data_IF_680096056604
#
_entry.id   IF_680096056604
#
_cell.length_a   1.000
_cell.length_b   1.000
_cell.length_c   1.000
_cell.angle_alpha   90.00
_cell.angle_beta   90.00
_cell.angle_gamma   90.00
#
_symmetry.space_group_name_H-M   'P 1'
#
loop_
_entity.id
_entity.type
_entity.pdbx_description
1 polymer ?
#
# COMPACT_ATOMS: atom_id res chain seq x y z
N UNK A 1 -17.51 15.07 4.99
CA UNK A 1 -15.84 14.69 5.63
C UNK A 1 -16.59 14.38 6.98
N UNK A 2 -17.96 13.83 7.19
CA UNK A 2 -18.76 14.10 8.50
C UNK A 2 -18.71 12.66 9.42
N UNK A 3 -17.81 11.67 9.23
CA UNK A 3 -17.58 11.07 9.36
C UNK A 3 -15.84 10.53 10.42
N UNK A 4 -14.98 11.72 10.37
CA UNK A 4 -14.16 11.74 10.67
C UNK A 4 -14.15 11.72 12.27
N UNK A 5 -13.61 10.51 12.66
CA UNK A 5 -13.43 10.04 14.36
C UNK A 5 -11.96 10.58 14.76
N UNK A 6 -11.76 11.35 15.91
CA UNK A 6 -10.44 11.07 16.65
C UNK A 6 -10.53 9.58 17.52
N UNK A 7 -9.28 9.13 17.52
CA UNK A 7 -9.47 7.52 18.42
C UNK A 7 -8.03 7.80 19.34
N UNK A 8 -7.22 8.76 19.09
CA UNK A 8 -5.72 8.90 19.67
C UNK A 8 -5.44 10.46 19.36
N UNK A 9 -5.40 10.99 20.92
CA UNK A 9 -4.38 12.07 21.09
C UNK A 9 -3.37 11.92 21.59
N UNK A 10 -2.14 12.20 21.29
CA UNK A 10 -0.70 12.58 21.65
C UNK A 10 -0.33 14.06 21.96
N UNK A 11 -0.02 14.09 23.22
CA UNK A 11 0.47 16.38 22.95
C UNK A 11 1.91 15.84 23.93
N UNK A 12 2.83 16.52 23.02
CA UNK A 12 4.11 16.84 23.67
C UNK A 12 4.43 17.91 24.12
N UNK A 13 5.29 18.98 24.61
CA UNK A 13 5.18 20.01 25.07
C UNK A 13 5.45 21.04 24.19
N UNK A 14 5.56 20.64 22.49
CA UNK A 14 5.64 21.78 21.33
C UNK A 14 4.67 21.08 20.42
N UNK A 15 4.10 19.58 20.36
CA UNK A 15 3.26 19.16 19.07
C UNK A 15 2.35 18.25 19.96
N UNK A 16 1.39 18.36 18.39
CA UNK A 16 -0.14 17.30 19.63
C UNK A 16 -0.28 16.79 17.78
N UNK A 17 -0.10 15.31 18.04
CA UNK A 17 -0.47 14.19 17.19
C UNK A 17 -1.75 13.55 17.35
N UNK A 18 -2.63 13.54 15.79
CA UNK A 18 -3.94 13.37 16.10
C UNK A 18 -4.20 11.91 15.15
N UNK A 19 -4.27 10.94 15.67
CA UNK A 19 -4.99 9.66 14.72
C UNK A 19 -6.83 9.44 14.61
N UNK A 20 -7.45 9.75 13.37
CA UNK A 20 -8.44 9.90 13.20
C UNK A 20 -8.38 8.24 12.20
N UNK A 21 -9.61 7.77 12.15
CA UNK A 21 -9.93 6.75 11.02
C UNK A 21 -9.58 7.12 9.86
N UNK A 22 -8.94 7.73 9.44
CA UNK A 22 -8.69 7.98 7.88
C UNK A 22 -7.69 9.47 7.74
N UNK A 23 -7.06 10.04 8.50
CA UNK A 23 -5.64 10.52 8.64
C UNK A 23 -5.10 10.43 9.84
N UNK A 24 -3.79 10.79 9.85
CA UNK A 24 -2.63 11.44 10.75
C UNK A 24 -2.49 12.90 11.07
N UNK A 25 -2.75 13.53 12.37
CA UNK A 25 -2.31 14.96 11.99
C UNK A 25 -1.34 15.41 12.77
N UNK A 26 -0.48 16.07 12.36
CA UNK A 26 1.08 17.06 13.54
C UNK A 26 0.69 18.25 13.58
N UNK A 27 0.31 18.66 14.29
CA UNK A 27 0.40 20.21 15.10
C UNK A 27 2.35 20.48 15.50
N UNK A 28 3.02 20.48 14.46
CA UNK A 28 4.38 21.24 14.75
C UNK A 28 4.82 22.13 14.85
N UNK A 29 5.10 22.47 16.87
CA UNK A 29 5.50 23.56 17.55
C UNK A 29 6.63 23.99 17.40
N UNK A 30 7.58 23.61 15.94
CA UNK A 30 9.43 24.13 16.09
C UNK A 30 9.23 25.26 15.47
N UNK A 31 8.28 26.08 15.90
CA UNK A 31 8.45 27.88 15.24
C UNK A 31 8.99 28.44 16.38
N UNK A 32 10.28 28.66 17.15
CA UNK A 32 10.89 29.21 17.68
C UNK A 32 11.08 30.97 17.82
N UNK A 33 10.54 31.10 16.67
CA UNK A 33 10.86 32.51 16.14
C UNK A 33 9.11 33.25 16.57
N UNK A 34 8.23 32.26 16.34
CA UNK A 34 6.53 32.91 16.38
C UNK A 34 5.85 31.79 17.08
N UNK A 35 4.88 31.96 17.88
CA UNK A 35 3.94 31.19 18.32
C UNK A 35 3.09 30.39 17.26
N UNK A 36 3.25 30.52 15.90
CA UNK A 36 2.26 29.81 15.33
C UNK A 36 2.75 28.24 14.87
N UNK A 37 1.92 27.82 14.53
CA UNK A 37 2.02 26.30 14.83
C UNK A 37 1.54 25.70 13.47
N UNK A 38 2.10 25.02 12.70
CA UNK A 38 1.76 24.28 11.06
C UNK A 38 0.90 22.83 11.64
N UNK A 39 -0.52 22.68 10.85
CA UNK A 39 -0.91 22.02 10.96
C UNK A 39 -0.43 20.76 10.02
N UNK A 40 0.15 19.41 9.84
CA UNK A 40 0.22 18.54 8.64
C UNK A 40 -0.64 17.57 8.91
N UNK A 41 -1.28 17.75 7.94
CA UNK A 41 -2.56 16.08 7.46
C UNK A 41 -2.25 15.17 6.16
N UNK A 42 -2.23 13.93 7.11
CA UNK A 42 -1.48 13.08 6.18
C UNK A 42 -3.06 11.78 6.07
N UNK A 43 -3.38 11.46 4.92
CA UNK A 43 -4.56 10.78 4.82
C UNK A 43 -3.77 9.27 4.53
N UNK A 44 -4.27 8.59 5.00
CA UNK A 44 -3.64 7.07 5.43
C UNK A 44 -4.00 6.61 3.73
N UNK A 45 -4.82 6.74 2.93
CA UNK A 45 -5.05 6.18 1.98
C UNK A 45 -3.85 6.88 0.81
N UNK A 46 -3.39 7.74 1.04
CA UNK A 46 -2.05 8.51 0.28
C UNK A 46 -1.10 8.13 1.01
N UNK A 47 -0.96 8.37 2.18
CA UNK A 47 0.39 8.15 2.99
C UNK A 47 0.53 6.84 3.79
N UNK A 48 0.98 5.43 2.79
CA UNK A 48 1.06 4.34 3.32
C UNK A 48 1.77 4.37 4.90
N UNK A 49 1.32 3.49 5.90
CA UNK A 49 1.50 3.55 7.09
C UNK A 49 2.83 2.38 7.07
N UNK A 50 4.23 2.51 7.00
CA UNK A 50 5.21 1.32 7.47
C UNK A 50 6.19 1.18 8.16
N UNK A 51 6.94 0.46 8.34
CA UNK A 51 8.03 0.24 9.76
C UNK A 51 7.49 0.52 11.10
N UNK A 52 6.32 0.50 11.38
CA UNK A 52 6.05 0.56 12.39
C UNK A 52 6.53 -0.47 14.17
N UNK A 53 7.03 0.72 15.14
CA UNK A 53 7.86 -0.48 15.97
C UNK A 53 7.37 0.53 17.13
N UNK A 54 7.83 -0.12 18.24
CA UNK A 54 7.30 0.10 19.72
C UNK A 54 8.34 -0.31 20.41
N UNK A 55 9.14 0.47 20.84
CA UNK A 55 10.45 0.62 22.15
C UNK A 55 10.06 0.86 23.24
N UNK A 56 9.35 -0.15 24.84
CA UNK A 56 9.16 -0.04 25.31
C UNK A 56 10.35 0.35 26.33
N UNK A 57 9.88 1.14 27.31
CA UNK A 57 10.51 1.66 28.48
C UNK A 57 11.24 0.25 29.72
N UNK A 58 12.31 0.77 29.95
CA UNK A 58 13.55 -0.37 30.58
C UNK A 58 12.98 -0.15 31.85
N UNK A 59 13.47 -0.64 32.93
CA UNK A 59 13.70 -0.59 34.54
C UNK A 59 13.64 1.06 35.12
N UNK A 60 14.03 1.72 34.33
CA UNK A 60 15.82 2.59 34.33
C UNK A 60 14.17 4.03 34.06
N UNK A 61 13.66 3.43 32.33
CA UNK A 61 13.09 4.75 31.63
C UNK A 61 11.88 5.18 31.84
N UNK A 62 11.49 6.28 31.37
CA UNK A 62 10.25 6.54 32.07
C UNK A 62 9.06 6.94 30.67
N UNK A 63 9.63 6.77 29.79
CA UNK A 63 8.78 6.58 28.68
C UNK A 63 9.03 5.59 27.64
N UNK A 64 8.19 5.31 26.75
CA UNK A 64 8.03 4.27 25.94
C UNK A 64 7.73 5.15 24.64
N UNK A 65 8.54 4.69 23.25
CA UNK A 65 8.47 5.28 21.88
C UNK A 65 8.32 4.68 20.39
N UNK A 66 7.16 5.30 20.56
CA UNK A 66 6.36 4.44 19.21
C UNK A 66 7.23 5.18 17.43
N UNK A 67 7.60 4.23 16.91
CA UNK A 67 8.28 4.66 15.42
C UNK A 67 7.48 4.47 14.33
N UNK A 68 7.26 5.33 13.14
CA UNK A 68 6.55 4.73 11.93
C UNK A 68 6.73 5.46 11.08
N UNK A 69 6.96 5.32 9.61
CA UNK A 69 6.67 5.68 8.87
C UNK A 69 5.45 5.93 7.84
N UNK A 70 5.64 7.38 7.61
CA UNK A 70 4.22 7.54 7.22
C UNK A 70 4.17 8.35 5.51
N UNK A 71 3.99 7.93 4.30
CA UNK A 71 4.50 7.94 3.13
C UNK A 71 6.46 8.38 3.06
N UNK A 72 6.72 9.16 3.04
CA UNK A 72 8.41 9.65 2.83
C UNK A 72 8.35 9.75 4.53
N UNK A 73 7.67 10.93 5.21
CA UNK A 73 7.89 11.17 6.42
C UNK A 73 8.42 9.98 7.54
N UNK A 74 9.09 10.48 8.81
CA UNK A 74 9.61 9.42 9.25
C UNK A 74 9.04 9.83 10.91
N UNK A 75 8.78 9.33 11.84
CA UNK A 75 7.56 10.09 12.96
C UNK A 75 8.17 9.13 14.34
N UNK A 76 8.77 9.59 15.26
CA UNK A 76 9.16 9.13 16.31
C UNK A 76 8.69 9.95 17.91
N UNK A 77 7.64 9.50 18.52
CA UNK A 77 7.06 10.05 19.31
C UNK A 77 6.98 9.30 20.93
N UNK A 78 7.85 9.54 21.62
CA UNK A 78 7.94 10.04 23.21
C UNK A 78 6.47 9.66 23.47
N UNK A 79 6.08 8.85 24.39
CA UNK A 79 4.93 8.66 25.52
C UNK A 79 5.12 8.46 26.86
N UNK A 80 4.54 8.82 27.97
CA UNK A 80 5.01 8.62 29.56
C UNK A 80 4.49 6.88 29.58
N UNK A 81 5.07 6.43 29.98
CA UNK A 81 4.92 4.59 30.42
C UNK A 81 3.24 4.40 31.39
N UNK A 82 3.19 5.57 31.66
CA UNK A 82 1.36 5.41 32.55
C UNK A 82 0.83 5.26 31.29
N UNK A 83 0.66 5.59 30.00
CA UNK A 83 -0.13 4.88 29.26
C UNK A 83 -0.09 3.50 28.39
N UNK A 84 1.10 2.96 28.98
CA UNK A 84 1.93 1.43 27.96
C UNK A 84 0.38 0.66 27.37
N UNK A 85 -0.40 0.50 27.99
CA UNK A 85 -1.74 -0.12 27.44
C UNK A 85 -2.29 0.50 26.26
N UNK A 86 -2.75 1.76 26.25
CA UNK A 86 -2.99 2.96 25.31
C UNK A 86 -2.04 2.74 24.01
N UNK A 87 -0.59 2.70 24.34
CA UNK A 87 0.02 2.58 23.00
C UNK A 87 0.17 1.53 22.25
N UNK A 88 0.38 0.50 23.24
CA UNK A 88 0.12 -1.17 22.47
C UNK A 88 -0.99 -1.31 21.60
N UNK A 89 -2.08 -0.42 22.00
CA UNK A 89 -3.16 -0.61 20.88
C UNK A 89 -3.57 0.23 20.14
N UNK A 90 -2.55 1.44 20.00
CA UNK A 90 -2.50 2.08 19.00
C UNK A 90 -0.92 1.90 17.92
N UNK A 91 0.23 0.92 18.54
CA UNK A 91 1.31 0.39 17.59
C UNK A 91 -0.01 -0.74 17.00
N UNK A 92 -0.70 -1.74 17.39
CA UNK A 92 -1.74 -3.03 17.02
C UNK A 92 -2.32 -2.17 15.97
N UNK A 93 -3.23 -0.60 16.23
CA UNK A 93 -3.75 0.03 14.63
C UNK A 93 -3.00 0.18 14.22
N UNK A 94 -1.83 0.78 14.15
CA UNK A 94 -1.13 1.38 13.21
C UNK A 94 -0.72 0.34 12.29
N UNK A 95 -0.06 -0.74 12.72
CA UNK A 95 0.45 -1.62 12.04
C UNK A 95 -0.53 -2.41 11.26
N UNK A 96 -2.07 -2.39 11.76
CA UNK A 96 -2.93 -3.40 10.64
C UNK A 96 -3.49 -2.42 9.82
N UNK A 97 -3.22 -1.43 9.81
CA UNK A 97 -3.51 0.12 8.74
C UNK A 97 -2.62 -0.43 7.94
N UNK A 98 -1.12 -0.50 8.01
CA UNK A 98 -0.06 -0.70 7.53
C UNK A 98 0.00 -1.94 6.70
N UNK A 99 -0.50 -3.25 7.05
CA UNK A 99 -0.64 -4.20 6.58
C UNK A 99 -1.82 -4.47 5.30
N UNK A 100 -3.17 -3.93 6.01
CA UNK A 100 -4.67 -3.92 5.52
C UNK A 100 -4.10 -2.86 3.47
N UNK A 101 -3.44 -1.27 3.92
CA UNK A 101 -3.08 -1.07 2.52
C UNK A 101 -2.30 -1.55 1.67
N UNK A 102 -1.24 -2.51 2.76
CA UNK A 102 -0.57 -3.37 1.65
C UNK A 102 -0.93 -4.70 0.93
N UNK A 103 -2.29 -5.20 1.29
CA UNK A 103 -3.07 -6.15 1.11
C UNK A 103 -3.62 -5.66 0.01
N UNK A 104 -4.65 -4.25 0.02
CA UNK A 104 -4.87 -3.55 -0.70
C UNK A 104 -4.25 -3.12 -2.00
N UNK A 105 -3.55 -3.05 -2.28
CA UNK A 105 -2.31 -2.46 -3.42
C UNK A 105 -1.79 -4.17 -3.97
N UNK A 106 -1.60 -5.17 -3.27
CA UNK A 106 -2.04 -6.09 -4.08
C UNK A 106 -2.41 -6.73 -4.82
N UNK A 107 -3.97 -6.75 -4.21
CA UNK A 107 -4.83 -6.68 -4.80
C UNK A 107 -5.37 -6.02 -6.13
N UNK A 108 -4.97 -4.69 -5.62
CA UNK A 108 -5.19 -3.56 -7.13
C UNK A 108 -4.29 -4.23 -7.78
N UNK A 109 -3.20 -4.91 -7.87
CA UNK A 109 -2.24 -5.34 -8.90
C UNK A 109 -2.63 -5.85 -9.71
N UNK A 110 -3.35 -6.81 -8.63
CA UNK A 110 -3.65 -8.35 -9.59
C UNK A 110 -5.19 -7.76 -10.69
N UNK A 111 -6.12 -7.09 -9.97
CA UNK A 111 -7.16 -7.00 -10.81
C UNK A 111 -6.64 -5.46 -11.77
N UNK A 112 -5.64 -4.74 -12.18
CA UNK A 112 -5.47 -3.74 -13.11
C UNK A 112 -4.44 -5.13 -14.18
N UNK A 113 -3.64 -6.28 -13.60
CA UNK A 113 -3.13 -7.58 -14.62
C UNK A 113 -4.34 -8.02 -15.10
N UNK A 114 -5.62 -8.15 -14.21
CA UNK A 114 -6.39 -9.16 -15.17
C UNK A 114 -6.77 -8.10 -16.00
N UNK A 115 -7.29 -6.59 -15.97
CA UNK A 115 -7.97 -6.17 -16.83
C UNK A 115 -6.87 -6.03 -18.09
N UNK A 116 -5.82 -6.00 -18.47
CA UNK A 116 -5.25 -5.60 -18.87
C UNK A 116 -4.88 -7.02 -19.99
N UNK A 117 -5.10 -8.41 -19.08
CA UNK A 117 -4.74 -9.35 -19.40
C UNK A 117 -6.31 -9.72 -20.68
N UNK A 118 -7.86 -9.02 -19.92
CA UNK A 118 -8.83 -9.15 -20.93
C UNK A 118 -9.00 -8.22 -21.64
N UNK A 119 -8.40 -7.12 -21.81
CA UNK A 119 -8.39 -6.56 -23.11
C UNK A 119 -6.99 -6.62 -23.92
N UNK A 120 -5.77 -7.55 -24.04
CA UNK A 120 -5.55 -8.39 -24.84
C UNK A 120 -6.40 -9.26 -25.41
N UNK A 121 -7.00 -10.09 -24.85
CA UNK A 121 -7.60 -10.89 -25.14
C UNK A 121 -8.79 -10.45 -26.27
N UNK A 122 -9.61 -9.49 -25.93
CA UNK A 122 -10.53 -8.63 -26.82
C UNK A 122 -9.85 -8.26 -28.54
N UNK A 123 -8.80 -7.83 -27.80
CA UNK A 123 -7.49 -7.39 -29.29
C UNK A 123 -7.21 -8.91 -30.42
N UNK A 124 -6.90 -9.98 -29.15
CA UNK A 124 -6.83 -10.70 -29.84
C UNK A 124 -7.78 -11.54 -30.86
N UNK A 125 -8.98 -11.52 -30.23
CA UNK A 125 -10.35 -11.30 -31.09
C UNK A 125 -11.11 -10.54 -31.95
N UNK A 126 -9.88 -9.45 -32.20
CA UNK A 126 -9.80 -8.37 -33.28
C UNK A 126 -8.73 -8.65 -34.77
N UNK A 127 -8.83 -10.33 -34.59
CA UNK A 127 -8.12 -10.61 -35.61
C UNK A 127 -8.81 -10.02 -36.97
N UNK A 128 -7.78 -9.43 -37.96
CA UNK A 128 -8.69 -9.10 -39.33
C UNK A 128 -9.88 -10.07 -39.61
N UNK A 129 -10.14 -9.85 -40.12
CA UNK A 129 -11.33 -10.94 -40.94
C UNK A 129 -10.63 -12.05 -41.72
N UNK A 130 -9.68 -11.21 -42.42
CA UNK A 130 -8.00 -12.17 -43.40
C UNK A 130 -7.25 -13.11 -42.49
N UNK A 131 -6.97 -13.00 -41.49
CA UNK A 131 -6.09 -13.44 -40.40
C UNK A 131 -7.12 -14.79 -40.29
N UNK A 132 -8.37 -14.63 -39.54
CA UNK A 132 -9.20 -15.78 -39.42
C UNK A 132 -9.87 -16.58 -40.65
N UNK A 133 -10.00 -15.93 -42.05
CA UNK A 133 -10.43 -16.16 -43.01
C UNK A 133 -8.80 -17.29 -43.40
N UNK A 134 -7.63 -16.95 -43.11
CA UNK A 134 -6.20 -17.55 -43.63
C UNK A 134 -6.16 -18.59 -42.80
N UNK A 135 -6.73 -18.79 -41.82
CA UNK A 135 -6.46 -20.22 -40.53
C UNK A 135 -6.37 -21.56 -41.53
N UNK A 136 -7.72 -21.59 -42.26
CA UNK A 136 -7.55 -23.14 -42.51
C UNK A 136 -6.66 -23.23 -43.60
N UNK A 137 -6.17 -22.52 -44.40
CA UNK A 137 -5.00 -22.45 -45.28
C UNK A 137 -3.51 -22.88 -44.24
N UNK A 138 -3.72 -21.95 -43.19
CA UNK A 138 -2.41 -22.18 -42.69
C UNK A 138 -2.14 -23.68 -42.29
N UNK A 139 -3.70 -23.92 -41.52
CA UNK A 139 -3.52 -25.32 -40.93
C UNK A 139 -2.96 -26.30 -41.59
N UNK A 140 -3.62 -26.20 -43.14
CA UNK A 140 -3.90 -27.78 -44.03
C UNK A 140 -2.16 -27.27 -44.77
N UNK A 141 -1.39 -26.21 -44.35
CA UNK A 141 -0.29 -26.74 -44.92
C UNK A 141 0.55 -26.50 -44.00
N UNK A 142 0.47 -26.61 -42.75
CA UNK A 142 1.40 -26.74 -41.71
C UNK A 142 1.45 -28.33 -41.07
N UNK A 143 -0.19 -28.97 -41.52
CA UNK A 143 -0.40 -30.32 -41.81
C UNK A 143 0.42 -31.05 -42.38
N UNK A 144 0.23 -30.39 -43.92
CA UNK A 144 1.49 -30.94 -44.81
C UNK A 144 2.82 -31.43 -44.62
N UNK A 145 3.20 -30.12 -44.20
CA UNK A 145 5.02 -30.08 -43.79
C UNK A 145 5.12 -31.15 -42.47
N UNK A 146 4.07 -31.24 -41.62
CA UNK A 146 4.40 -32.51 -40.45
C UNK A 146 4.52 -33.98 -41.17
N UNK A 147 3.37 -34.02 -42.11
CA UNK A 147 3.32 -35.05 -42.70
C UNK A 147 4.65 -35.40 -43.47
N UNK A 148 5.20 -34.62 -44.32
CA UNK A 148 6.25 -34.71 -45.49
C UNK A 148 7.44 -35.12 -44.89
N UNK A 149 7.47 -34.23 -43.10
CA UNK A 149 8.51 -34.48 -42.39
C UNK A 149 8.84 -35.76 -41.97
N UNK A 150 7.52 -36.46 -41.63
CA UNK A 150 7.21 -37.98 -40.85
C UNK A 150 7.98 -38.63 -41.86
N UNK A 151 7.61 -38.36 -43.09
CA UNK A 151 7.62 -39.68 -44.38
C UNK A 151 9.28 -39.32 -44.73
N UNK A 152 9.98 -38.23 -44.76
CA UNK A 152 11.55 -38.44 -44.72
C UNK A 152 12.31 -38.85 -43.66
N UNK A 153 11.78 -39.12 -42.62
CA UNK A 153 12.48 -39.62 -41.18
C UNK A 153 11.94 -41.01 -41.54
N UNK A 154 11.49 -41.52 -42.83
CA UNK A 154 10.60 -43.22 -43.03
C UNK A 154 11.75 -43.67 -44.02
N UNK A 155 11.67 -42.69 -45.06
CA UNK A 155 12.81 -43.24 -45.82
C UNK A 155 14.80 -43.56 -45.62
#
# INVERSE_FOLDING_TARGET
MDNEKIFFVIKSKTDEYCFTNVAFMHLDGKSAISKKRMLYRYLYKHNPIKNVLLETAGTVDLDAEIKFQLGEQHFSIDIDKKQIEKIRDLYKALFTIGETCKEINRKRNVLLQSTDNVQKMFNLRELSEQAILNLPEIINQTAQQVEDYANQLKN
#
